data_IF_210742871532
#
_entry.id   IF_210742871532
#
_cell.length_a   1.000
_cell.length_b   1.000
_cell.length_c   1.000
_cell.angle_alpha   90.00
_cell.angle_beta   90.00
_cell.angle_gamma   90.00
#
_symmetry.space_group_name_H-M   'P 1'
#
loop_
_entity.id
_entity.type
_entity.pdbx_description
1 polymer ?
#
# COMPACT_ATOMS: atom_id res chain seq x y z
N UNK A 1 -53.70 31.59 31.64
CA UNK A 1 -53.42 32.17 30.49
C UNK A 1 -52.53 32.05 29.33
N UNK A 2 -51.83 30.86 28.98
CA UNK A 2 -50.49 30.11 28.34
C UNK A 2 -50.46 31.47 26.73
N UNK A 3 -49.10 31.53 26.65
CA UNK A 3 -49.27 31.92 25.38
C UNK A 3 -49.08 30.92 24.05
N UNK A 4 -49.35 30.93 23.26
CA UNK A 4 -48.96 30.25 22.10
C UNK A 4 -48.02 30.25 21.59
N UNK A 5 -47.05 28.81 21.10
CA UNK A 5 -45.86 28.98 20.61
C UNK A 5 -45.96 29.22 18.95
N UNK A 6 -44.83 30.38 18.74
CA UNK A 6 -45.01 30.51 17.45
C UNK A 6 -44.78 28.99 15.89
N UNK A 7 -45.29 29.05 14.90
CA UNK A 7 -44.80 28.37 13.87
C UNK A 7 -43.75 27.75 13.76
N UNK A 8 -43.76 26.50 13.16
CA UNK A 8 -41.72 26.33 13.09
C UNK A 8 -41.92 26.36 11.80
N UNK A 9 -40.85 27.27 11.12
CA UNK A 9 -41.27 27.43 9.54
C UNK A 9 -40.04 26.92 9.34
N UNK A 10 -40.44 25.44 8.69
CA UNK A 10 -40.27 24.58 7.79
C UNK A 10 -39.74 25.01 6.45
N UNK A 11 -38.79 25.54 6.10
CA UNK A 11 -37.70 26.16 4.66
C UNK A 11 -37.63 24.79 3.39
N UNK A 12 -37.41 24.67 2.76
CA UNK A 12 -37.66 24.33 1.49
C UNK A 12 -36.03 23.08 1.59
N UNK A 13 -35.79 22.85 2.57
CA UNK A 13 -34.94 21.52 2.59
C UNK A 13 -35.85 20.34 2.04
N UNK A 14 -35.18 19.84 0.68
CA UNK A 14 -35.36 18.46 -0.23
C UNK A 14 -35.51 17.46 1.42
N UNK A 15 -36.80 16.95 1.17
CA UNK A 15 -37.36 15.92 2.06
C UNK A 15 -36.11 14.79 1.33
N UNK A 16 -35.54 13.85 2.33
CA UNK A 16 -34.66 12.74 1.86
C UNK A 16 -36.13 12.09 1.33
N UNK A 17 -36.14 12.02 -0.06
CA UNK A 17 -37.43 11.00 -0.61
C UNK A 17 -36.85 9.78 -0.21
N UNK A 18 -37.67 8.77 0.83
CA UNK A 18 -37.47 7.42 0.52
C UNK A 18 -37.08 6.86 -0.37
N UNK A 19 -35.87 6.34 -0.72
CA UNK A 19 -35.30 5.58 -1.11
C UNK A 19 -36.13 4.38 -1.64
N UNK A 20 -36.87 4.09 -2.58
CA UNK A 20 -37.44 2.72 -3.23
C UNK A 20 -36.35 1.60 -2.51
N UNK A 21 -36.53 0.37 -1.84
CA UNK A 21 -36.12 -0.61 -1.36
C UNK A 21 -35.40 -1.14 -3.27
N UNK A 22 -34.89 -0.77 -3.73
CA UNK A 22 -34.13 -1.84 -4.87
C UNK A 22 -34.27 -2.69 -4.62
N UNK A 23 -35.15 -3.84 -4.79
CA UNK A 23 -34.59 -4.95 -4.82
C UNK A 23 -34.00 -5.00 -6.47
N UNK A 24 -32.36 -5.66 -5.65
CA UNK A 24 -31.49 -6.01 -7.20
C UNK A 24 -32.32 -7.06 -7.76
N UNK A 25 -32.77 -6.52 -8.73
CA UNK A 25 -33.00 -7.32 -10.06
C UNK A 25 -31.78 -7.26 -10.73
N UNK A 26 -31.40 -8.69 -10.16
CA UNK A 26 -30.08 -9.39 -10.63
C UNK A 26 -30.46 -9.51 -12.28
N UNK A 27 -30.31 -8.52 -13.04
CA UNK A 27 -30.29 -8.74 -14.56
C UNK A 27 -29.28 -9.62 -15.64
N UNK A 28 -29.19 -10.37 -15.78
CA UNK A 28 -28.12 -11.10 -16.64
C UNK A 28 -27.05 -10.38 -16.84
N UNK A 29 -26.12 -9.72 -16.72
CA UNK A 29 -25.17 -8.94 -16.71
C UNK A 29 -24.94 -8.87 -18.66
N UNK A 30 -25.10 -7.94 -19.37
CA UNK A 30 -24.63 -8.55 -20.62
C UNK A 30 -23.84 -7.22 -21.43
N UNK A 31 -22.84 -7.79 -21.63
CA UNK A 31 -21.72 -6.76 -21.78
C UNK A 31 -21.41 -6.33 -22.79
N UNK A 32 -21.41 -4.77 -23.02
CA UNK A 32 -22.05 -3.76 -23.82
C UNK A 32 -21.01 -3.43 -24.74
N UNK A 33 -20.71 -4.07 -25.93
CA UNK A 33 -19.18 -3.93 -26.85
C UNK A 33 -18.40 -2.43 -26.94
N UNK A 34 -19.51 -1.31 -26.50
CA UNK A 34 -19.03 -0.44 -26.93
C UNK A 34 -18.74 0.63 -25.71
N UNK A 35 -18.52 -0.18 -24.29
CA UNK A 35 -18.17 0.43 -23.49
C UNK A 35 -16.45 -0.61 -23.04
N UNK A 36 -15.84 0.48 -22.15
CA UNK A 36 -14.61 -0.97 -22.04
C UNK A 36 -14.93 -1.93 -20.91
N UNK A 37 -14.33 -2.42 -21.30
CA UNK A 37 -14.59 -4.27 -19.89
C UNK A 37 -14.26 -3.39 -19.05
N UNK A 38 -15.51 -3.99 -17.92
CA UNK A 38 -15.06 -3.74 -16.47
C UNK A 38 -14.25 -4.73 -16.07
N UNK A 39 -13.47 -3.90 -14.76
CA UNK A 39 -12.14 -4.58 -13.70
C UNK A 39 -13.02 -6.04 -13.65
N UNK A 40 -14.09 -6.49 -13.60
CA UNK A 40 -14.42 -7.97 -13.27
C UNK A 40 -14.11 -8.75 -14.81
N UNK A 41 -13.96 -8.40 -15.75
CA UNK A 41 -14.00 -8.91 -16.80
C UNK A 41 -12.61 -9.64 -17.68
N UNK A 42 -11.92 -8.90 -16.76
CA UNK A 42 -10.12 -9.32 -17.04
C UNK A 42 -9.74 -10.17 -16.44
N UNK A 43 -9.12 -10.87 -17.13
CA UNK A 43 -7.99 -12.11 -16.95
C UNK A 43 -6.97 -11.75 -15.70
N UNK A 44 -6.77 -10.66 -15.93
CA UNK A 44 -5.39 -10.15 -14.61
C UNK A 44 -6.02 -8.78 -14.55
N UNK A 45 -6.87 -8.48 -13.17
CA UNK A 45 -7.40 -7.73 -13.04
C UNK A 45 -6.22 -6.26 -12.48
N UNK A 46 -6.27 -5.29 -12.17
CA UNK A 46 -5.50 -4.09 -11.48
C UNK A 46 -5.20 -4.74 -10.08
N UNK A 47 -5.44 -5.67 -9.07
CA UNK A 47 -5.09 -6.29 -8.38
C UNK A 47 -5.04 -7.54 -8.45
N UNK A 48 -4.23 -7.57 -9.73
CA UNK A 48 -3.60 -9.12 -9.84
C UNK A 48 -2.03 -9.02 -8.81
N UNK A 49 -1.44 -10.04 -8.18
CA UNK A 49 -0.25 -10.12 -7.80
C UNK A 49 0.93 -9.90 -8.38
N UNK A 50 0.54 -10.24 -10.12
CA UNK A 50 1.81 -10.05 -11.15
C UNK A 50 2.13 -8.81 -11.03
N UNK A 51 1.99 -7.66 -11.00
CA UNK A 51 2.05 -6.30 -10.66
C UNK A 51 2.56 -6.31 -9.55
N UNK A 52 2.42 -6.56 -8.42
CA UNK A 52 3.39 -6.52 -7.00
C UNK A 52 4.86 -7.36 -7.18
N UNK A 53 4.72 -8.48 -7.87
CA UNK A 53 5.92 -9.82 -7.98
C UNK A 53 6.48 -8.78 -9.44
N UNK A 54 6.24 -8.59 -10.62
CA UNK A 54 6.90 -8.13 -11.69
C UNK A 54 7.52 -6.61 -10.77
N UNK A 55 6.82 -5.62 -10.26
CA UNK A 55 7.76 -4.51 -9.32
C UNK A 55 8.22 -4.64 -8.37
N UNK A 56 7.96 -6.00 -7.57
CA UNK A 56 9.12 -6.41 -6.94
C UNK A 56 10.37 -6.62 -7.32
N UNK A 57 10.52 -7.69 -8.22
CA UNK A 57 11.64 -8.12 -9.56
C UNK A 57 12.09 -6.70 -10.39
N UNK A 58 11.34 -5.65 -10.75
CA UNK A 58 11.92 -5.04 -11.41
C UNK A 58 13.14 -4.16 -10.23
N UNK A 59 12.24 -4.03 -9.16
CA UNK A 59 13.47 -3.15 -8.17
C UNK A 59 14.16 -3.99 -7.49
N UNK A 60 14.09 -5.37 -7.32
CA UNK A 60 15.19 -6.09 -6.64
C UNK A 60 16.51 -5.71 -7.01
N UNK A 61 16.85 -5.57 -8.13
CA UNK A 61 17.91 -5.11 -8.55
C UNK A 61 18.23 -3.32 -8.02
N UNK A 62 17.36 -2.84 -7.38
CA UNK A 62 17.34 -1.17 -6.98
C UNK A 62 17.85 -1.26 -5.49
N UNK A 63 17.01 -2.18 -4.82
CA UNK A 63 16.73 -2.44 -3.69
C UNK A 63 17.64 -2.92 -2.75
N UNK A 64 18.48 -4.37 -3.67
CA UNK A 64 20.07 -4.79 -2.92
C UNK A 64 20.73 -3.99 -3.74
N UNK A 65 20.82 -2.79 -4.39
CA UNK A 65 22.20 -1.64 -4.88
C UNK A 65 23.27 -3.13 -5.35
N UNK A 66 24.16 -2.01 -5.92
CA UNK A 66 25.55 -2.18 -5.00
C UNK A 66 25.48 -2.47 -3.69
N UNK A 67 25.54 -3.64 -2.91
CA UNK A 67 26.33 -3.53 -1.53
C UNK A 67 27.43 -2.53 -0.98
N UNK A 68 27.53 -1.59 -1.77
CA UNK A 68 28.72 -0.35 -1.45
C UNK A 68 28.44 -0.22 -0.39
N UNK A 69 29.83 -0.51 0.35
CA UNK A 69 30.12 -0.16 1.56
C UNK A 69 30.08 1.25 1.52
N UNK A 70 29.12 1.88 2.57
CA UNK A 70 29.46 3.33 2.40
C UNK A 70 30.76 3.87 3.10
N UNK A 71 31.59 4.48 2.10
CA UNK A 71 33.29 4.55 2.22
C UNK A 71 33.59 5.19 3.88
N UNK A 72 33.51 4.79 4.66
CA UNK A 72 34.45 5.50 5.62
C UNK A 72 35.62 5.91 5.03
N UNK A 73 36.60 6.92 5.31
CA UNK A 73 37.40 7.26 4.74
C UNK A 73 38.61 6.44 5.17
N UNK A 74 38.22 5.88 6.43
CA UNK A 74 39.04 5.13 6.61
C UNK A 74 39.11 3.77 6.12
N UNK A 75 38.67 3.45 5.10
CA UNK A 75 38.51 2.15 4.32
C UNK A 75 39.99 2.03 3.56
N UNK A 76 40.72 0.58 3.80
CA UNK A 76 41.95 0.76 3.10
C UNK A 76 41.61 0.63 1.62
N UNK A 77 42.60 1.31 0.68
CA UNK A 77 42.50 1.64 -0.55
C UNK A 77 42.48 0.37 -1.50
N UNK A 78 42.93 -1.00 -0.67
CA UNK A 78 43.27 -2.18 -1.26
C UNK A 78 41.48 -2.77 -1.15
N UNK A 79 40.31 -2.21 -0.59
CA UNK A 79 38.89 -2.86 -0.18
C UNK A 79 38.58 -2.06 -1.04
N UNK A 80 38.75 -0.71 -1.88
CA UNK A 80 38.27 0.16 -2.46
C UNK A 80 37.90 -0.09 -3.76
N UNK A 81 36.94 -0.15 -4.69
CA UNK A 81 36.58 0.12 -6.25
C UNK A 81 36.75 1.26 -6.78
N UNK A 82 37.16 1.89 -7.85
CA UNK A 82 36.63 2.93 -8.63
C UNK A 82 35.24 3.03 -8.80
N UNK A 83 34.97 4.63 -8.58
CA UNK A 83 33.36 4.90 -8.79
C UNK A 83 33.29 4.39 -10.78
N UNK A 84 34.18 4.66 -11.45
CA UNK A 84 34.01 4.08 -12.82
C UNK A 84 35.32 3.80 -13.59
N UNK A 85 35.04 2.37 -13.95
CA UNK A 85 33.67 1.62 -14.67
C UNK A 85 33.50 1.07 -13.77
N UNK A 86 33.69 0.41 -12.72
CA UNK A 86 33.31 -0.74 -11.73
C UNK A 86 31.59 -0.55 -11.08
N UNK A 87 31.31 0.43 -10.52
CA UNK A 87 30.65 0.98 -10.03
C UNK A 87 29.53 1.68 -10.97
N UNK A 88 29.64 2.18 -11.60
CA UNK A 88 28.82 2.79 -12.89
C UNK A 88 28.08 2.23 -13.57
N UNK A 89 28.66 1.19 -14.07
CA UNK A 89 28.71 0.61 -15.55
C UNK A 89 27.45 -0.16 -15.31
N UNK A 90 26.73 -1.18 -13.65
CA UNK A 90 25.63 -1.76 -13.40
C UNK A 90 24.29 -0.67 -14.12
N UNK A 91 24.23 0.79 -13.65
CA UNK A 91 23.39 1.62 -13.82
C UNK A 91 22.48 1.50 -14.97
N UNK A 92 23.31 1.83 -16.12
CA UNK A 92 22.77 2.26 -17.53
C UNK A 92 21.85 0.75 -17.72
N UNK A 93 22.55 -0.71 -17.19
CA UNK A 93 22.15 -1.98 -17.73
C UNK A 93 20.81 -2.29 -16.70
N UNK A 94 20.65 -1.61 -15.55
CA UNK A 94 19.03 -1.68 -14.72
C UNK A 94 18.30 -0.85 -15.49
N UNK A 95 18.62 0.16 -15.90
CA UNK A 95 17.80 1.14 -16.07
C UNK A 95 17.44 0.86 -17.72
N UNK A 96 17.96 0.13 -18.56
CA UNK A 96 17.65 -0.20 -19.64
C UNK A 96 16.47 -1.46 -19.83
N UNK A 97 16.85 -2.73 -18.83
CA UNK A 97 15.98 -3.73 -17.97
C UNK A 97 14.54 -3.26 -17.47
N UNK A 98 14.60 -1.85 -16.65
CA UNK A 98 14.06 -1.27 -16.06
C UNK A 98 12.83 -1.04 -16.98
N UNK A 99 13.46 -0.23 -18.35
CA UNK A 99 12.43 0.88 -19.27
C UNK A 99 11.78 -0.13 -20.23
N UNK A 100 12.64 -1.52 -20.67
CA UNK A 100 12.15 -2.55 -21.53
C UNK A 100 11.37 -3.37 -20.86
N UNK A 101 11.17 -3.60 -19.12
CA UNK A 101 10.14 -4.39 -18.56
C UNK A 101 9.02 -3.37 -18.42
N UNK A 102 8.98 -2.17 -17.91
CA UNK A 102 7.64 -1.15 -18.02
C UNK A 102 7.04 -1.32 -19.59
N UNK A 103 8.09 -1.18 -20.54
CA UNK A 103 7.38 -1.12 -21.86
C UNK A 103 6.59 -2.58 -22.04
N UNK A 104 7.11 -3.60 -21.93
CA UNK A 104 6.72 -4.84 -22.21
C UNK A 104 5.22 -5.00 -21.22
N UNK A 105 5.35 -4.71 -20.17
CA UNK A 105 3.96 -4.30 -19.63
C UNK A 105 2.96 -3.86 -19.79
N UNK A 106 3.49 -2.11 -20.49
CA UNK A 106 2.45 -1.55 -21.44
C UNK A 106 1.99 -2.15 -22.53
N UNK A 107 2.83 -2.79 -23.18
CA UNK A 107 2.69 -3.72 -24.59
C UNK A 107 1.68 -4.79 -24.09
N UNK A 108 2.06 -5.47 -22.83
CA UNK A 108 0.72 -6.62 -22.54
C UNK A 108 -0.23 -6.90 -22.10
N UNK A 109 -0.53 -5.66 -20.76
CA UNK A 109 -0.96 -5.19 -20.27
C UNK A 109 -2.16 -4.38 -20.50
N UNK A 110 -1.83 -3.67 -21.35
CA UNK A 110 -2.25 -2.72 -21.36
C UNK A 110 -4.08 -2.10 -21.22
N UNK A 111 -4.98 -3.58 -21.68
CA UNK A 111 -6.46 -3.21 -21.29
C UNK A 111 -6.49 -3.49 -19.95
N UNK A 112 -5.62 -4.08 -19.14
CA UNK A 112 -5.56 -4.30 -17.57
C UNK A 112 -5.51 -3.07 -17.19
N UNK A 113 -5.48 -1.94 -17.89
CA UNK A 113 -4.85 -0.07 -17.18
C UNK A 113 -5.94 0.91 -18.23
N UNK A 114 -7.32 0.33 -18.21
CA UNK A 114 -8.36 0.79 -19.38
C UNK A 114 -8.36 1.89 -17.64
N UNK A 115 -9.00 2.77 -17.48
CA UNK A 115 -9.85 3.29 -16.61
C UNK A 115 -11.40 3.06 -16.57
N UNK A 116 -12.13 2.78 -15.72
CA UNK A 116 -13.23 2.21 -15.45
C UNK A 116 -13.91 3.41 -16.03
N UNK A 117 -15.08 2.88 -16.53
CA UNK A 117 -16.43 3.86 -16.96
C UNK A 117 -16.88 5.02 -15.86
N UNK A 118 -16.71 6.14 -16.78
CA UNK A 118 -17.45 7.45 -15.63
C UNK A 118 -17.79 7.32 -14.84
N UNK A 119 -17.62 7.96 -13.46
CA UNK A 119 -18.19 7.58 -12.33
C UNK A 119 -19.62 8.40 -12.42
N UNK A 120 -20.75 7.25 -12.48
CA UNK A 120 -22.06 7.20 -12.16
C UNK A 120 -22.42 7.25 -11.02
N UNK A 121 -22.88 8.69 -10.22
CA UNK A 121 -23.21 8.38 -9.01
C UNK A 121 -24.70 7.45 -8.58
N UNK A 122 -25.32 6.68 -9.76
CA UNK A 122 -26.44 6.18 -9.63
C UNK A 122 -25.78 4.33 -9.46
N UNK A 123 -24.89 3.83 -9.45
CA UNK A 123 -24.45 2.76 -9.62
C UNK A 123 -23.53 2.58 -8.08
N UNK A 124 -24.03 1.52 -7.80
CA UNK A 124 -23.15 1.12 -6.16
C UNK A 124 -21.91 0.11 -6.13
N UNK A 125 -21.08 0.38 -6.05
CA UNK A 125 -19.94 -0.60 -6.75
C UNK A 125 -19.06 -0.88 -5.08
N UNK A 126 -18.33 -1.87 -4.91
CA UNK A 126 -17.85 -2.57 -4.10
C UNK A 126 -16.48 -1.80 -4.07
N UNK A 127 -16.01 -0.43 -3.43
CA UNK A 127 -14.99 0.41 -3.79
C UNK A 127 -13.48 -0.86 -3.11
N UNK A 128 -12.71 -1.08 -4.10
CA UNK A 128 -11.69 -1.97 -4.11
C UNK A 128 -10.25 -0.95 -4.02
N UNK A 129 -9.31 -0.90 -3.53
CA UNK A 129 -8.62 -0.02 -3.22
C UNK A 129 -7.06 -0.65 -4.72
N UNK A 130 -6.32 -0.13 -5.38
CA UNK A 130 -5.33 -0.70 -5.44
C UNK A 130 -4.11 -1.54 -4.70
N UNK A 131 -3.84 -2.31 -5.78
CA UNK A 131 -2.79 -3.13 -5.05
C UNK A 131 -1.96 -3.26 -4.07
N UNK A 132 -1.22 -1.64 -3.91
CA UNK A 132 -0.45 -1.30 -3.40
C UNK A 132 -0.94 -0.93 -1.50
N UNK A 133 -2.34 -0.78 -1.69
CA UNK A 133 -3.32 -0.24 -0.27
C UNK A 133 -4.07 -1.50 0.10
N UNK A 134 -3.86 -2.13 -0.56
CA UNK A 134 -4.82 -3.22 0.08
C UNK A 134 -4.34 -4.57 0.97
N UNK A 135 -3.30 -4.11 1.61
CA UNK A 135 -2.77 -4.40 3.20
C UNK A 135 -2.90 -3.56 4.41
N UNK A 136 -3.77 -2.15 4.33
CA UNK A 136 -3.96 -1.06 4.85
C UNK A 136 -5.57 -1.04 4.98
N UNK A 137 -5.99 -1.73 4.01
CA UNK A 137 -7.78 -1.95 3.53
C UNK A 137 -8.11 -2.95 4.38
N UNK A 138 -7.01 -4.36 4.51
CA UNK A 138 -7.59 -5.23 4.87
C UNK A 138 -6.83 -4.91 6.57
N UNK A 139 -6.35 -4.53 6.88
CA UNK A 139 -5.71 -3.55 8.38
C UNK A 139 -7.17 -3.23 9.11
N UNK A 140 -7.49 -2.49 7.81
CA UNK A 140 -8.53 -1.48 8.93
C UNK A 140 -9.77 -2.21 8.88
N UNK A 141 -10.40 -3.49 8.59
CA UNK A 141 -11.15 -4.35 8.85
C UNK A 141 -10.62 -5.10 10.71
N UNK A 142 -9.35 -4.72 11.55
CA UNK A 142 -9.13 -5.74 12.23
C UNK A 142 -9.62 -5.14 13.38
N UNK A 143 -9.73 -3.62 13.57
CA UNK A 143 -9.80 -3.24 14.81
C UNK A 143 -10.92 -1.65 14.49
N UNK A 144 -10.86 -0.84 16.14
CA UNK A 144 -12.06 0.23 15.49
C UNK A 144 -11.52 1.14 14.70
N UNK A 145 -11.96 1.68 13.85
CA UNK A 145 -11.62 2.58 12.42
C UNK A 145 -10.62 3.42 13.23
N UNK A 146 -11.07 4.46 14.53
CA UNK A 146 -9.71 5.56 14.58
C UNK A 146 -8.75 5.29 14.57
N UNK A 147 -8.14 3.73 15.30
CA UNK A 147 -7.41 3.50 15.54
C UNK A 147 -6.45 2.93 14.03
N UNK A 148 -7.29 1.89 13.53
CA UNK A 148 -6.59 1.44 12.35
C UNK A 148 -6.52 2.65 10.93
N UNK A 149 -7.35 3.11 10.77
CA UNK A 149 -7.50 4.81 9.63
C UNK A 149 -6.69 5.27 10.21
N UNK A 150 -7.33 6.31 11.36
CA UNK A 150 -6.76 7.46 11.19
C UNK A 150 -5.46 7.42 12.51
N UNK A 151 -4.73 6.62 13.17
CA UNK A 151 -3.98 6.80 14.32
C UNK A 151 -2.61 6.09 13.81
N UNK A 152 -3.27 5.32 13.47
CA UNK A 152 -2.07 3.80 12.93
C UNK A 152 -1.02 4.00 11.93
N UNK A 153 -1.34 4.54 10.93
CA UNK A 153 -1.11 4.94 9.60
C UNK A 153 -0.39 5.63 9.72
N UNK A 154 -0.87 7.19 10.17
CA UNK A 154 -0.16 8.35 10.31
C UNK A 154 1.58 8.73 10.92
N UNK A 155 0.95 7.83 12.86
CA UNK A 155 1.56 7.32 12.98
C UNK A 155 2.46 7.13 12.58
N UNK A 156 3.03 5.70 11.80
CA UNK A 156 4.20 4.97 11.46
C UNK A 156 5.02 5.88 10.35
N UNK A 157 3.88 6.91 9.42
CA UNK A 157 4.51 7.69 8.25
C UNK A 157 5.37 8.90 9.30
N UNK A 158 4.69 9.54 10.22
CA UNK A 158 5.38 10.40 11.48
C UNK A 158 6.71 10.05 11.90
N UNK A 159 6.52 8.80 12.25
CA UNK A 159 7.96 7.99 13.05
C UNK A 159 8.75 7.88 11.88
N UNK A 160 8.85 7.53 10.89
CA UNK A 160 9.92 7.39 9.61
C UNK A 160 10.29 8.60 9.34
N UNK A 161 9.34 10.31 9.16
CA UNK A 161 9.51 11.15 8.84
C UNK A 161 10.63 11.85 10.19
N UNK A 162 10.72 11.60 11.04
CA UNK A 162 10.87 12.24 12.57
C UNK A 162 12.24 10.83 13.11
N UNK A 163 12.23 9.98 12.29
CA UNK A 163 13.59 8.69 12.30
C UNK A 163 15.45 9.44 11.88
N UNK A 164 15.13 10.06 11.20
CA UNK A 164 16.67 11.00 11.51
C UNK A 164 16.82 11.72 12.88
N UNK A 165 15.98 12.52 13.15
CA UNK A 165 16.14 13.46 14.23
C UNK A 165 16.05 12.58 15.76
N UNK A 166 15.53 11.67 15.54
CA UNK A 166 15.28 10.44 16.80
C UNK A 166 16.22 9.78 17.05
N UNK A 167 16.95 9.42 15.47
CA UNK A 167 18.37 8.73 15.77
C UNK A 167 19.38 9.61 16.04
N UNK A 168 19.35 10.87 15.49
CA UNK A 168 20.60 11.64 16.34
C UNK A 168 20.41 12.01 18.06
N UNK A 169 19.29 12.13 18.25
CA UNK A 169 19.18 12.62 19.92
C UNK A 169 19.16 11.41 20.82
N UNK A 170 18.36 10.44 20.34
CA UNK A 170 18.07 9.28 20.92
C UNK A 170 19.24 8.20 21.21
N UNK A 171 19.87 8.12 20.32
CA UNK A 171 20.60 6.75 19.53
C UNK A 171 22.25 6.68 20.64
N UNK A 172 22.93 7.84 20.57
CA UNK A 172 23.77 7.81 21.23
C UNK A 172 23.54 7.25 22.71
N UNK A 173 22.36 7.60 23.13
CA UNK A 173 21.84 7.46 24.76
C UNK A 173 21.65 6.55 24.72
N UNK A 174 21.14 5.53 23.88
CA UNK A 174 20.39 3.72 24.33
C UNK A 174 21.61 3.04 24.00
N UNK A 175 22.12 3.79 22.93
CA UNK A 175 23.50 2.79 22.47
C UNK A 175 24.73 2.79 23.55
N UNK A 176 24.70 3.79 24.67
CA UNK A 176 25.64 4.05 25.57
C UNK A 176 24.79 2.95 27.20
N UNK A 177 23.88 3.09 27.07
CA UNK A 177 22.91 2.74 27.96
C UNK A 177 22.99 0.80 27.97
N UNK A 178 22.73 0.37 26.74
CA UNK A 178 22.70 -1.20 26.06
C UNK A 178 24.42 -1.20 25.82
N UNK A 179 25.28 -0.78 26.73
CA UNK A 179 26.76 -1.04 26.19
C UNK A 179 27.40 -1.16 24.97
N UNK A 180 26.80 -0.48 23.65
CA UNK A 180 27.00 -0.30 22.37
C UNK A 180 28.17 0.02 21.70
N UNK A 181 28.88 -0.28 21.68
CA UNK A 181 30.28 0.67 21.47
C UNK A 181 30.34 1.65 20.07
N UNK A 182 28.99 1.44 19.32
CA UNK A 182 28.98 2.45 18.60
C UNK A 182 27.18 2.31 18.17
N UNK A 183 26.70 3.53 17.81
CA UNK A 183 25.08 3.50 17.34
C UNK A 183 24.89 2.41 16.00
N UNK A 184 24.38 1.15 16.30
CA UNK A 184 24.19 0.59 15.16
C UNK A 184 23.31 0.99 13.89
N UNK A 185 24.12 1.37 12.54
CA UNK A 185 23.60 1.22 11.64
C UNK A 185 22.59 0.46 11.33
N UNK A 186 21.41 0.48 10.34
CA UNK A 186 20.34 -0.07 10.44
C UNK A 186 20.92 -1.57 9.34
N UNK A 187 21.06 -2.51 9.29
CA UNK A 187 21.65 -3.64 8.99
C UNK A 187 22.59 -4.53 9.54
N UNK A 188 23.00 -4.08 10.81
CA UNK A 188 24.23 -4.39 10.99
C UNK A 188 23.80 -5.18 12.60
N UNK A 189 22.17 -4.70 13.21
CA UNK A 189 21.57 -4.62 14.32
C UNK A 189 20.39 -5.88 14.01
N UNK A 190 20.68 -6.72 14.79
CA UNK A 190 19.28 -7.67 14.47
C UNK A 190 17.85 -7.37 14.93
N UNK A 191 17.76 -5.95 16.20
CA UNK A 191 16.88 -5.74 16.46
C UNK A 191 16.11 -4.84 15.48
N UNK A 192 17.08 -4.17 14.80
CA UNK A 192 16.18 -3.11 13.85
C UNK A 192 16.04 -4.44 12.47
N UNK A 193 16.79 -4.98 12.06
CA UNK A 193 16.46 -6.10 11.39
C UNK A 193 15.15 -7.06 11.34
N UNK A 194 15.54 -7.66 12.67
CA UNK A 194 14.21 -8.12 12.78
C UNK A 194 12.27 -6.97 12.96
N UNK A 195 12.89 -5.75 13.21
CA UNK A 195 11.42 -4.84 13.09
C UNK A 195 11.27 -4.55 11.91
N UNK A 196 11.96 -4.84 10.86
CA UNK A 196 11.75 -4.51 9.73
C UNK A 196 11.34 -5.64 8.86
N UNK A 197 11.77 -6.59 9.05
CA UNK A 197 10.93 -8.05 8.64
C UNK A 197 10.24 -8.29 9.05
N UNK A 198 9.25 -7.78 10.33
CA UNK A 198 8.54 -7.90 10.83
C UNK A 198 7.37 -6.96 10.37
N UNK A 199 7.67 -5.89 10.12
CA UNK A 199 7.03 -5.20 9.39
C UNK A 199 6.63 -5.21 7.78
N UNK A 200 7.68 -5.87 6.86
CA UNK A 200 7.45 -6.45 5.71
C UNK A 200 6.39 -7.95 6.13
N UNK A 201 7.15 -8.56 6.73
CA UNK A 201 6.10 -9.62 6.42
C UNK A 201 4.37 -9.37 7.26
N UNK A 202 4.35 -8.40 7.77
CA UNK A 202 3.08 -7.95 8.28
C UNK A 202 2.61 -7.05 7.05
N UNK A 203 2.71 -6.01 6.11
CA UNK A 203 2.36 -5.78 4.56
C UNK A 203 1.86 -7.04 4.02
N UNK A 204 2.57 -8.01 3.42
CA UNK A 204 2.82 -8.95 2.92
C UNK A 204 2.01 -10.00 3.34
N UNK A 205 1.77 -10.28 4.72
CA UNK A 205 0.65 -11.26 5.51
C UNK A 205 -0.73 -10.53 5.13
N UNK A 206 -1.02 -9.14 5.35
CA UNK A 206 -2.20 -8.21 5.34
C UNK A 206 -2.46 -8.72 3.49
N UNK A 207 -1.60 -8.14 2.62
CA UNK A 207 -1.72 -8.25 1.11
C UNK A 207 -2.09 -9.69 0.37
N UNK A 208 -1.30 -10.74 1.07
CA UNK A 208 -2.14 -12.41 0.88
C UNK A 208 -2.85 -12.19 1.65
N UNK A 209 -3.77 -11.94 2.43
CA UNK A 209 -4.75 -12.05 3.11
C UNK A 209 -6.21 -11.59 2.48
N UNK A 210 -5.67 -10.03 1.85
CA UNK A 210 -6.79 -9.74 0.90
C UNK A 210 -6.92 -10.20 0.24
N UNK A 211 -5.54 -10.67 -0.80
CA UNK A 211 -6.09 -11.48 -2.32
C UNK A 211 -6.97 -12.71 -2.25
N UNK A 212 -6.68 -12.83 -0.85
CA UNK A 212 -7.84 -14.64 -0.22
C UNK A 212 -8.85 -14.49 -1.13
N UNK A 213 -9.80 -13.13 -1.07
CA UNK A 213 -10.86 -13.05 -1.25
C UNK A 213 -11.86 -13.15 -0.23
N UNK A 214 -13.28 -12.68 -0.49
CA UNK A 214 -14.18 -13.10 -0.07
C UNK A 214 -15.02 -13.74 0.61
N UNK A 215 -14.59 -15.31 -0.37
CA UNK A 215 -14.39 -16.63 0.41
C UNK A 215 -13.81 -16.67 1.45
N UNK A 216 -12.99 -16.74 1.48
CA UNK A 216 -11.49 -16.60 2.83
C UNK A 216 -11.87 -15.50 4.24
N UNK A 217 -12.28 -16.52 4.93
CA UNK A 217 -12.56 -15.64 6.18
C UNK A 217 -11.98 -16.29 7.36
N UNK A 218 -11.97 -15.22 8.49
CA UNK A 218 -11.06 -15.68 9.52
C UNK A 218 -11.60 -15.60 11.20
N UNK A 219 -12.03 -16.47 11.86
CA UNK A 219 -12.80 -15.57 12.92
C UNK A 219 -11.66 -14.73 13.37
N UNK A 220 -12.52 -13.51 14.30
CA UNK A 220 -12.24 -12.34 14.82
C UNK A 220 -12.87 -11.58 15.69
N UNK A 221 -12.23 -10.96 16.66
CA UNK A 221 -12.73 -10.63 18.33
C UNK A 221 -14.21 -9.79 17.99
N UNK A 222 -14.64 -9.66 17.05
CA UNK A 222 -15.97 -8.63 16.56
C UNK A 222 -16.88 -9.44 15.80
N UNK A 223 -16.05 -10.75 14.90
CA UNK A 223 -17.00 -11.25 13.54
C UNK A 223 -15.89 -11.91 13.15
N UNK A 224 -16.21 -12.61 11.85
CA UNK A 224 -15.43 -13.30 10.93
C UNK A 224 -14.98 -11.88 9.87
N UNK A 225 -13.65 -11.82 9.82
CA UNK A 225 -13.34 -10.80 8.80
C UNK A 225 -12.81 -11.57 7.78
N UNK A 226 -13.07 -11.30 6.28
CA UNK A 226 -13.06 -11.40 4.87
C UNK A 226 -11.83 -11.02 4.32
N UNK A 227 -11.39 -11.53 3.41
CA UNK A 227 -10.79 -10.74 2.28
C UNK A 227 -11.14 -9.85 1.64
N UNK A 228 -10.25 -9.09 0.76
CA UNK A 228 -11.28 -7.88 -0.04
C UNK A 228 -11.43 -8.22 -1.13
#
# INVERSE_FOLDING_TARGET
>A
MSKPKPPEFKGPGAQPAAQPVVVPVELPYQPDPHLPARREELPVGIDHPLYAVLIGIALFPILLGPGGHHLSEDMPDDETHPFFPDHLWPYPVIAVVQVLTVALMAALLQQNMLLEASADPRITVIPRPDWYFLFLFQFLKTGPEILTALIIPPAILTFFLLFPFLDQWIGPKVGRRLGWRKWQIPGHNVITGTIWCLFVAWVLGFTFFALAGPSFCLPWYNGPICGA
#
